data_IF_022937157849
#
_entry.id   IF_022937157849
#
_cell.length_a   1.000
_cell.length_b   1.000
_cell.length_c   1.000
_cell.angle_alpha   90.00
_cell.angle_beta   90.00
_cell.angle_gamma   90.00
#
_symmetry.space_group_name_H-M   'P 1'
#
loop_
_entity.id
_entity.type
_entity.pdbx_description
1 polymer ?
#
# COMPACT_ATOMS: atom_id res chain seq x y z
N UNK A 1 11.71 1.41 -26.65
CA UNK A 1 11.66 0.40 -24.83
C UNK A 1 10.23 1.57 -24.26
N UNK A 2 8.86 1.17 -24.25
CA UNK A 2 8.09 1.77 -23.12
C UNK A 2 8.48 1.91 -22.29
N UNK A 3 8.66 2.97 -21.75
CA UNK A 3 9.15 3.55 -19.94
C UNK A 3 7.95 3.54 -19.64
N UNK A 4 8.59 2.75 -18.09
CA UNK A 4 6.66 2.69 -17.46
C UNK A 4 6.88 3.69 -16.31
N UNK A 5 5.56 4.81 -16.31
CA UNK A 5 5.50 5.48 -16.00
C UNK A 5 4.37 5.26 -14.31
N UNK A 6 4.41 6.52 -13.49
CA UNK A 6 3.72 5.87 -12.56
C UNK A 6 1.99 6.16 -13.13
N UNK A 7 2.04 6.96 -13.68
CA UNK A 7 0.36 6.81 -14.10
C UNK A 7 -0.02 5.27 -15.00
N UNK A 8 0.92 5.11 -15.63
CA UNK A 8 0.42 3.63 -16.45
C UNK A 8 0.44 2.51 -14.98
N UNK A 9 1.36 2.35 -13.99
CA UNK A 9 1.36 1.70 -13.27
C UNK A 9 0.15 1.63 -12.25
N UNK A 10 -0.55 2.98 -12.22
CA UNK A 10 -1.83 3.24 -11.49
C UNK A 10 -3.02 2.38 -12.80
N UNK A 11 -2.67 2.91 -13.94
CA UNK A 11 -3.74 2.29 -14.97
C UNK A 11 -3.62 0.79 -15.13
N UNK A 12 -2.61 0.08 -14.95
CA UNK A 12 -2.11 -1.42 -14.47
C UNK A 12 -3.13 -2.14 -13.43
N UNK A 13 -2.86 -1.30 -12.39
CA UNK A 13 -3.91 -1.18 -11.06
C UNK A 13 -5.64 -1.49 -11.31
N UNK A 14 -5.89 -0.57 -11.74
CA UNK A 14 -7.33 0.25 -12.22
C UNK A 14 -7.44 -1.66 -13.16
N UNK A 15 -6.90 -2.01 -13.46
CA UNK A 15 -7.08 -3.47 -14.45
C UNK A 15 -6.75 -4.86 -13.84
N UNK A 16 -6.59 -4.52 -12.53
CA UNK A 16 -6.17 -5.71 -11.80
C UNK A 16 -4.41 -6.57 -12.11
N UNK A 17 -3.84 -5.43 -12.92
CA UNK A 17 -3.04 -6.03 -13.37
C UNK A 17 -1.60 -5.65 -12.37
N UNK A 18 -0.26 -6.24 -12.02
CA UNK A 18 0.39 -5.62 -11.17
C UNK A 18 2.18 -5.73 -12.24
N UNK A 19 3.37 -4.51 -11.47
CA UNK A 19 4.42 -5.34 -11.59
C UNK A 19 5.25 -6.14 -11.10
N UNK A 20 6.17 -6.86 -11.88
CA UNK A 20 7.07 -7.38 -11.05
C UNK A 20 8.75 -7.74 -11.78
N UNK A 21 9.84 -6.66 -11.12
CA UNK A 21 10.97 -7.14 -11.83
C UNK A 21 11.42 -8.81 -11.66
N UNK A 22 12.13 -9.09 -12.37
CA UNK A 22 12.41 -10.87 -12.82
C UNK A 22 13.77 -10.75 -11.56
N UNK A 23 14.38 -9.81 -11.05
CA UNK A 23 15.24 -9.74 -10.17
C UNK A 23 15.72 -8.12 -10.18
N UNK A 24 16.68 -8.29 -8.60
CA UNK A 24 17.17 -7.03 -8.45
C UNK A 24 17.97 -5.90 -9.39
N UNK A 25 18.32 -6.20 -10.30
CA UNK A 25 19.37 -6.10 -11.37
C UNK A 25 18.49 -6.32 -12.96
N UNK A 26 17.24 -6.60 -12.68
CA UNK A 26 16.67 -6.52 -14.21
C UNK A 26 16.25 -5.05 -14.66
N UNK A 27 16.68 -4.93 -15.77
CA UNK A 27 16.02 -3.59 -16.61
C UNK A 27 14.85 -3.41 -17.59
N UNK A 28 13.88 -4.62 -16.93
CA UNK A 28 12.89 -4.90 -17.48
C UNK A 28 11.47 -4.93 -16.70
N UNK A 29 10.05 -4.44 -16.53
CA UNK A 29 9.05 -4.61 -15.76
C UNK A 29 8.17 -5.81 -16.23
N UNK A 30 8.03 -6.63 -15.74
CA UNK A 30 7.02 -7.60 -16.29
C UNK A 30 5.66 -7.60 -15.87
N UNK A 31 4.37 -7.71 -16.28
CA UNK A 31 3.09 -7.38 -15.90
C UNK A 31 2.71 -8.73 -15.70
N UNK A 32 1.76 -9.26 -14.69
CA UNK A 32 1.12 -10.09 -13.91
C UNK A 32 -0.14 -10.19 -13.75
N UNK A 33 -0.78 -11.23 -13.97
CA UNK A 33 -2.53 -11.02 -13.97
C UNK A 33 -3.08 -13.12 -13.59
N UNK A 34 -2.52 -13.22 -12.60
CA UNK A 34 -2.80 -14.38 -12.22
C UNK A 34 -4.10 -14.55 -12.27
N UNK A 35 -4.83 -16.11 -11.77
CA UNK A 35 -6.33 -16.73 -12.92
C UNK A 35 -6.85 -16.99 -11.39
N UNK A 36 -6.06 -16.84 -10.92
CA UNK A 36 -6.28 -16.57 -8.93
C UNK A 36 -6.12 -15.65 -8.48
N UNK A 37 -6.01 -14.81 -7.75
CA UNK A 37 -6.16 -13.71 -7.01
C UNK A 37 -6.32 -13.56 -5.43
N UNK A 38 -4.96 -13.47 -4.66
CA UNK A 38 -4.96 -13.38 -2.91
C UNK A 38 -5.46 -12.03 -3.12
N UNK A 39 -6.80 -12.28 -1.58
CA UNK A 39 -7.32 -11.42 -1.05
C UNK A 39 -7.21 -11.48 0.63
N UNK A 40 -6.92 -10.10 0.87
CA UNK A 40 -6.97 -10.23 2.60
C UNK A 40 -7.88 -10.08 3.01
N UNK A 41 -9.43 -10.36 3.78
CA UNK A 41 -10.32 -9.59 4.48
C UNK A 41 -10.52 -8.66 5.37
N UNK A 42 -10.71 -7.16 4.64
CA UNK A 42 -10.43 -6.28 5.48
C UNK A 42 -11.17 -6.37 6.92
N UNK A 43 -12.24 -6.49 6.69
CA UNK A 43 -13.60 -6.44 7.95
C UNK A 43 -13.23 -7.88 8.67
N UNK A 44 -13.03 -9.22 7.92
CA UNK A 44 -12.91 -9.94 8.77
C UNK A 44 -11.57 -10.81 8.79
N UNK A 45 -10.47 -9.66 8.99
CA UNK A 45 -8.92 -10.44 9.27
C UNK A 45 -8.93 -11.37 10.59
N UNK A 46 -8.63 -12.19 9.89
CA UNK A 46 -8.17 -13.09 11.18
C UNK A 46 -6.86 -12.97 12.00
N UNK A 47 -6.97 -12.46 13.34
CA UNK A 47 -5.34 -11.86 13.96
C UNK A 47 -5.60 -13.09 15.42
N UNK A 48 -4.20 -14.05 15.17
CA UNK A 48 -4.07 -15.11 16.09
C UNK A 48 -3.96 -14.37 17.66
N UNK A 49 -4.37 -15.15 18.10
CA UNK A 49 -5.04 -14.66 19.56
C UNK A 49 -3.35 -14.33 20.63
N UNK A 50 -2.24 -15.04 19.93
CA UNK A 50 -1.06 -14.57 20.60
C UNK A 50 -0.69 -12.88 19.81
N UNK A 51 -0.75 -13.06 19.14
CA UNK A 51 -0.15 -11.59 18.37
C UNK A 51 -1.48 -10.52 18.96
N UNK A 52 -2.98 -10.70 18.71
CA UNK A 52 -3.43 -9.43 19.54
C UNK A 52 -3.05 -9.32 20.88
N UNK A 53 -2.43 -10.30 21.65
CA UNK A 53 -2.16 -9.77 23.02
C UNK A 53 -0.57 -9.18 22.98
N UNK A 54 0.15 -9.66 21.61
CA UNK A 54 0.99 -9.00 21.20
C UNK A 54 1.13 -6.96 21.20
N UNK A 55 -0.14 -6.84 20.23
CA UNK A 55 -0.13 -5.51 19.63
C UNK A 55 -0.56 -5.03 20.84
N UNK A 56 -1.62 -5.84 21.80
CA UNK A 56 -2.29 -4.73 23.08
C UNK A 56 -1.00 -4.44 24.24
N UNK A 57 0.03 -4.97 24.08
CA UNK A 57 1.26 -4.28 24.76
C UNK A 57 2.07 -3.10 24.63
N UNK A 58 2.04 -2.81 23.20
CA UNK A 58 2.36 -1.70 22.30
C UNK A 58 3.91 -1.50 22.15
N UNK A 59 4.41 -3.06 21.53
CA UNK A 59 5.99 -3.01 22.18
C UNK A 59 6.71 -2.44 20.71
N UNK A 60 5.86 -1.61 19.81
CA UNK A 60 6.54 -1.03 18.64
C UNK A 60 5.10 0.14 18.56
N UNK A 61 5.98 1.28 18.01
CA UNK A 61 5.44 2.52 18.08
C UNK A 61 5.10 2.51 16.28
N UNK A 62 3.49 2.77 15.78
CA UNK A 62 3.06 2.38 14.95
C UNK A 62 3.10 3.95 13.82
N UNK A 63 3.78 3.89 13.29
CA UNK A 63 3.07 5.46 11.75
C UNK A 63 2.79 5.02 10.83
N UNK A 64 2.27 6.15 9.68
CA UNK A 64 2.11 5.85 8.50
C UNK A 64 2.78 6.99 7.73
N UNK A 65 3.37 6.52 6.38
CA UNK A 65 3.78 7.63 5.54
C UNK A 65 4.84 7.99 6.15
N UNK A 66 5.76 7.87 7.00
CA UNK A 66 6.71 8.92 7.77
C UNK A 66 7.91 8.42 6.84
N UNK A 67 8.22 7.42 6.31
CA UNK A 67 9.57 7.03 5.79
C UNK A 67 9.41 5.71 4.71
N UNK A 68 8.17 6.11 4.24
CA UNK A 68 8.24 5.27 2.70
C UNK A 68 8.88 4.65 2.02
N UNK A 69 10.05 5.74 1.72
CA UNK A 69 11.14 5.23 0.79
C UNK A 69 12.14 4.17 1.29
N UNK A 70 12.14 4.45 2.79
CA UNK A 70 13.27 3.29 3.61
C UNK A 70 12.43 1.83 4.14
N UNK A 71 11.09 1.86 4.35
CA UNK A 71 10.32 0.95 3.86
C UNK A 71 10.59 -0.14 2.49
N UNK A 72 10.09 0.36 1.53
CA UNK A 72 10.16 -0.15 0.20
C UNK A 72 12.08 -0.59 -0.11
N UNK A 73 12.71 0.27 0.32
CA UNK A 73 14.53 -0.46 0.90
C UNK A 73 14.48 -1.94 1.02
N UNK A 74 14.03 -1.59 2.54
CA UNK A 74 14.43 -3.05 2.89
C UNK A 74 13.08 -3.88 2.56
N UNK A 75 11.81 -3.69 2.42
CA UNK A 75 11.66 -4.86 1.68
C UNK A 75 12.41 -5.24 0.31
N UNK A 76 13.05 -4.67 -0.21
CA UNK A 76 14.19 -5.25 -1.33
C UNK A 76 15.25 -5.80 -0.62
N UNK A 77 15.38 -5.13 0.11
CA UNK A 77 16.85 -5.73 0.95
C UNK A 77 16.44 -7.48 1.95
N UNK A 78 15.61 -7.32 2.30
CA UNK A 78 15.09 -8.46 3.39
C UNK A 78 15.15 -10.10 2.57
N UNK A 79 15.15 -10.33 1.33
CA UNK A 79 15.14 -11.42 0.46
C UNK A 79 16.33 -11.62 -0.57
N UNK A 80 17.12 -12.46 0.02
CA UNK A 80 18.78 -12.91 -1.32
C UNK A 80 17.62 -12.94 -2.73
N UNK A 81 16.76 -12.94 -3.40
CA UNK A 81 15.88 -13.07 -4.57
C UNK A 81 14.97 -11.77 -3.88
N UNK A 82 14.69 -10.63 -4.61
CA UNK A 82 13.92 -9.97 -4.86
C UNK A 82 13.43 -9.28 -6.14
N UNK A 83 12.13 -8.94 -6.81
CA UNK A 83 11.67 -8.35 -7.66
C UNK A 83 11.85 -6.97 -7.83
N UNK A 84 11.45 -6.81 -6.63
CA UNK A 84 12.07 -5.10 -6.42
C UNK A 84 13.51 -4.40 -6.84
N UNK A 85 13.87 -3.65 -8.07
CA UNK A 85 14.54 -3.27 -8.52
C UNK A 85 14.21 -2.01 -8.21
N UNK A 86 15.56 -1.13 -8.75
CA UNK A 86 15.35 0.52 -8.83
C UNK A 86 14.90 1.20 -9.26
N UNK A 87 14.57 0.80 -10.46
CA UNK A 87 13.05 1.48 -11.18
C UNK A 87 11.90 1.40 -10.40
N UNK A 88 11.07 0.14 -10.11
CA UNK A 88 10.42 0.26 -9.18
C UNK A 88 10.63 0.89 -7.57
N UNK A 89 11.59 0.96 -6.65
CA UNK A 89 11.73 2.33 -5.96
C UNK A 89 11.43 3.59 -6.38
N UNK A 90 11.63 3.61 -7.19
CA UNK A 90 11.47 4.92 -7.76
C UNK A 90 9.84 5.50 -8.15
N UNK A 91 9.63 4.09 -9.11
CA UNK A 91 8.29 4.10 -9.50
C UNK A 91 7.08 4.46 -8.01
N UNK A 92 6.74 3.75 -7.20
CA UNK A 92 6.47 3.38 -5.72
C UNK A 92 6.34 4.96 -5.20
N UNK A 93 7.78 5.41 -5.06
CA UNK A 93 8.51 6.29 -3.82
C UNK A 93 7.63 7.54 -5.26
N UNK A 94 7.52 7.68 -6.18
CA UNK A 94 6.61 8.50 -6.94
C UNK A 94 5.40 8.38 -6.64
N UNK A 95 4.75 7.54 -7.01
CA UNK A 95 2.84 7.71 -6.02
C UNK A 95 3.10 7.74 -5.08
N UNK A 96 3.88 7.54 -3.76
CA UNK A 96 3.32 7.78 -2.32
C UNK A 96 3.69 9.42 -2.59
N UNK A 97 4.62 10.46 -3.60
CA UNK A 97 4.42 11.76 -3.16
C UNK A 97 3.34 12.15 -4.39
N UNK A 98 2.54 11.50 -4.21
CA UNK A 98 1.13 11.36 -5.37
C UNK A 98 0.52 11.41 -4.63
N UNK A 99 0.48 10.88 -3.34
CA UNK A 99 -1.03 10.37 -2.40
C UNK A 99 -1.25 9.07 -2.99
N UNK A 100 -0.59 8.41 -4.16
CA UNK A 100 -1.19 6.87 -3.94
C UNK A 100 -0.91 5.53 -3.48
N UNK A 101 0.62 5.56 -3.02
CA UNK A 101 1.47 4.76 -2.59
C UNK A 101 1.45 5.06 -0.85
N UNK A 102 1.47 3.83 0.04
CA UNK A 102 1.16 4.33 1.32
C UNK A 102 2.39 3.21 2.43
N UNK A 103 2.81 4.02 3.37
CA UNK A 103 3.24 2.83 4.43
C UNK A 103 2.72 2.39 5.72
N UNK A 104 3.18 1.30 6.21
CA UNK A 104 3.31 1.12 7.77
C UNK A 104 4.22 1.18 8.64
N UNK A 105 5.22 1.63 9.30
CA UNK A 105 6.10 1.20 9.82
C UNK A 105 5.51 1.53 11.28
N UNK A 106 6.57 0.04 12.20
CA UNK A 106 6.51 -0.54 13.06
C UNK A 106 8.40 0.23 13.85
N UNK A 107 8.11 0.78 14.72
CA UNK A 107 9.43 1.64 15.59
C UNK A 107 9.60 0.67 16.79
N UNK A 108 11.31 0.32 16.57
CA UNK A 108 11.55 -0.11 18.30
C UNK A 108 12.60 1.10 18.76
N UNK A 109 12.14 2.46 19.42
CA UNK A 109 12.85 3.37 19.65
C UNK A 109 12.91 4.37 17.96
N UNK A 110 14.54 4.23 17.57
CA UNK A 110 14.52 5.03 16.33
C UNK A 110 14.96 3.91 15.53
N UNK A 111 14.86 2.51 15.81
CA UNK A 111 14.90 1.48 14.42
C UNK A 111 13.90 1.20 13.79
N UNK A 112 13.61 1.35 12.52
CA UNK A 112 13.29 0.84 11.98
C UNK A 112 12.59 -0.46 11.39
N UNK A 113 11.66 -1.50 13.03
CA UNK A 113 11.68 -2.94 13.19
C UNK A 113 11.00 -3.58 12.31
N UNK A 114 10.08 -3.06 10.79
CA UNK A 114 9.21 -3.86 10.11
C UNK A 114 8.45 -2.21 9.32
N UNK A 115 7.87 -3.18 7.97
CA UNK A 115 6.91 -2.13 7.63
C UNK A 115 6.33 -3.38 6.42
N UNK A 116 5.41 -2.31 6.08
CA UNK A 116 4.70 -2.84 4.79
C UNK A 116 4.53 -1.97 3.90
N UNK A 117 4.54 -1.58 2.47
CA UNK A 117 3.76 -0.82 2.23
C UNK A 117 3.18 -0.75 0.94
N UNK A 118 1.80 -0.62 0.14
CA UNK A 118 1.42 -0.51 -0.74
C UNK A 118 0.24 0.59 -1.45
N UNK A 119 -0.36 0.27 -2.69
CA UNK A 119 -0.91 1.31 -3.29
C UNK A 119 -2.06 1.18 -3.08
N UNK A 120 -3.01 2.24 -3.19
CA UNK A 120 -4.40 2.69 -3.06
C UNK A 120 -4.90 3.54 -4.12
N UNK A 121 -6.37 2.85 -4.44
CA UNK A 121 -6.72 3.51 -5.11
C UNK A 121 -8.51 3.46 -5.27
N UNK A 122 -9.08 4.14 -4.96
CA UNK A 122 -9.99 4.50 -4.40
C UNK A 122 -10.49 3.80 -3.03
N UNK A 123 -11.46 2.95 -2.48
CA UNK A 123 -11.21 2.02 -1.78
C UNK A 123 -10.95 0.19 -2.01
N UNK A 124 -9.90 0.46 -2.81
CA UNK A 124 -9.04 -0.53 -3.04
C UNK A 124 -7.38 -0.47 -2.89
N UNK A 125 -6.85 -1.06 -2.11
CA UNK A 125 -5.77 -1.35 -1.60
C UNK A 125 -4.93 -2.44 -1.84
N UNK A 126 -3.68 -2.38 -2.71
CA UNK A 126 -2.86 -3.14 -3.32
C UNK A 126 -1.64 -3.54 -2.12
N UNK A 127 -1.59 -4.65 -1.08
CA UNK A 127 -0.56 -4.34 -0.29
C UNK A 127 0.75 -4.97 -1.07
N UNK A 128 1.45 -4.96 -1.45
CA UNK A 128 2.97 -5.19 -2.25
C UNK A 128 4.13 -5.94 -1.77
N UNK A 129 4.47 -5.35 -0.57
CA UNK A 129 5.55 -6.49 0.19
C UNK A 129 5.50 -5.80 1.61
N UNK A 130 6.67 -6.38 2.41
CA UNK A 130 6.49 -6.40 3.91
C UNK A 130 7.97 -6.96 4.56
N UNK A 131 8.31 -6.62 5.01
CA UNK A 131 9.70 -6.78 5.53
C UNK A 131 10.37 -6.77 7.12
N UNK A 132 10.34 -7.30 8.35
CA UNK A 132 10.73 -7.70 9.48
C UNK A 132 12.16 -7.61 9.75
N UNK A 133 12.72 -6.89 10.51
CA UNK A 133 13.55 -6.81 11.64
C UNK A 133 13.97 -7.48 13.06
N UNK A 134 12.49 -6.99 13.60
CA UNK A 134 12.30 -7.43 14.70
C UNK A 134 11.31 -8.92 15.03
N UNK A 135 10.48 -9.21 15.84
CA UNK A 135 9.69 -10.10 16.01
C UNK A 135 8.61 -9.84 15.85
N UNK A 136 7.58 -10.36 15.30
CA UNK A 136 5.96 -9.72 14.65
C UNK A 136 6.29 -8.48 14.15
N UNK A 137 6.83 -7.46 14.25
CA UNK A 137 6.87 -6.26 13.62
C UNK A 137 6.19 -5.79 12.73
N UNK A 138 6.67 -6.70 11.63
CA UNK A 138 5.94 -6.79 10.08
C UNK A 138 3.85 -7.16 10.62
N UNK A 139 3.94 -7.58 10.92
CA UNK A 139 2.64 -8.39 11.78
C UNK A 139 2.05 -7.11 11.98
N UNK A 140 2.15 -6.74 13.24
CA UNK A 140 1.76 -5.55 13.65
C UNK A 140 1.73 -4.45 12.87
N UNK A 141 2.40 -4.21 11.91
CA UNK A 141 2.45 -2.61 10.96
C UNK A 141 1.35 -3.55 9.70
N UNK A 142 1.31 -4.68 9.75
CA UNK A 142 0.06 -4.80 9.01
C UNK A 142 -1.34 -5.37 9.50
N UNK A 143 -1.56 -5.69 10.95
CA UNK A 143 -2.81 -5.52 11.35
C UNK A 143 -3.62 -4.06 11.24
N UNK A 144 -2.42 -2.99 12.20
CA UNK A 144 -2.83 -1.39 11.80
C UNK A 144 -3.02 -1.03 10.98
N UNK A 145 -2.25 -1.51 9.23
CA UNK A 145 -2.61 -1.05 8.42
C UNK A 145 -4.00 -1.24 8.01
N UNK A 146 -4.56 -2.66 8.39
CA UNK A 146 -5.96 -3.23 7.95
C UNK A 146 -6.49 -2.49 8.44
N UNK A 147 -6.82 -2.07 10.19
CA UNK A 147 -7.33 -1.41 11.06
C UNK A 147 -7.75 0.05 10.34
N UNK A 148 -6.40 0.50 10.01
CA UNK A 148 -6.76 1.73 9.13
C UNK A 148 -7.77 1.83 8.05
N UNK A 149 -7.28 1.02 7.19
CA UNK A 149 -8.20 0.72 6.00
C UNK A 149 -9.68 0.40 6.56
N UNK A 150 -10.02 -0.24 7.23
CA UNK A 150 -11.22 -0.57 8.06
C UNK A 150 -11.66 0.77 8.46
N UNK A 151 -11.27 1.44 8.92
CA UNK A 151 -11.92 2.62 9.33
C UNK A 151 -11.81 3.46 8.67
N UNK A 152 -11.30 3.92 7.46
CA UNK A 152 -11.20 4.60 6.12
C UNK A 152 -12.61 4.09 5.10
N UNK A 153 -12.77 2.93 5.16
CA UNK A 153 -14.15 2.12 4.52
C UNK A 153 -13.55 1.67 3.01
N UNK A 154 -12.16 1.07 3.49
CA UNK A 154 -12.24 0.53 2.02
C UNK A 154 -12.29 -1.08 2.01
N UNK A 155 -12.60 -1.48 0.83
CA UNK A 155 -13.72 -2.87 0.57
C UNK A 155 -12.95 -4.04 -0.12
N UNK A 156 -11.48 -3.32 -0.84
CA UNK A 156 -10.56 -4.47 -1.24
C UNK A 156 -9.24 -4.68 -0.46
N UNK A 157 -8.58 -5.58 -0.15
CA UNK A 157 -7.05 -5.76 0.03
C UNK A 157 -6.56 -7.02 -0.80
N UNK A 158 -6.03 -6.47 -2.06
CA UNK A 158 -5.21 -7.08 -2.39
C UNK A 158 -3.76 -7.55 -2.25
N UNK A 159 -3.37 -9.22 -2.09
CA UNK A 159 -2.35 -9.42 -1.68
C UNK A 159 -1.61 -10.61 -2.87
N UNK A 160 -1.89 -10.08 -3.86
CA UNK A 160 -1.81 -10.97 -5.33
C UNK A 160 -1.91 -12.04 -5.38
N UNK A 161 -0.70 -12.89 -4.74
CA UNK A 161 -0.81 -14.26 -4.46
C UNK A 161 -0.56 -14.89 -2.75
N UNK A 162 -1.27 -15.66 -2.95
CA UNK A 162 -1.07 -16.83 -1.40
C UNK A 162 0.23 -17.02 -0.99
N UNK A 163 0.28 -16.84 -0.05
CA UNK A 163 1.67 -16.97 1.13
C UNK A 163 1.33 -17.76 2.07
N UNK A 164 2.18 -18.61 2.52
CA UNK A 164 1.84 -19.34 4.22
C UNK A 164 1.99 -18.48 5.22
N UNK A 165 3.10 -17.06 5.05
CA UNK A 165 2.81 -16.36 6.06
C UNK A 165 1.18 -15.34 6.22
N UNK A 166 0.44 -15.12 4.80
CA UNK A 166 -0.33 -14.51 5.10
C UNK A 166 -1.65 -15.55 5.47
N UNK A 167 -1.67 -16.80 5.36
CA UNK A 167 -2.72 -17.47 5.90
C UNK A 167 -2.95 -17.77 7.16
N UNK A 168 -1.91 -16.90 8.15
CA UNK A 168 -2.34 -17.04 9.59
C UNK A 168 -3.36 -15.54 9.52
N UNK A 169 -3.58 -14.89 8.70
CA UNK A 169 -4.48 -13.71 8.50
C UNK A 169 -5.76 -14.07 7.84
N UNK A 170 -6.27 -15.02 7.17
CA UNK A 170 -6.98 -15.44 6.60
C UNK A 170 -7.26 -14.78 4.91
N UNK A 171 -6.13 -15.30 4.84
CA UNK A 171 -6.00 -14.68 3.07
C UNK A 171 -6.48 -15.63 2.14
N UNK A 172 -7.61 -15.46 1.34
CA UNK A 172 -8.51 -16.55 0.42
C UNK A 172 -7.99 -16.01 -1.22
N UNK A 173 -8.13 -17.35 -2.02
CA UNK A 173 -7.66 -17.11 -3.16
C UNK A 173 -9.43 -17.36 -3.77
N UNK A 174 -9.58 -16.01 -5.03
CA UNK A 174 -10.86 -15.98 -5.75
C UNK A 174 -10.45 -16.14 -7.12
N UNK A 175 -11.42 -16.44 -8.49
CA UNK A 175 -11.19 -16.45 -9.06
C UNK A 175 -11.22 -15.16 -10.09
N UNK A 176 -10.24 -14.76 -11.01
CA UNK A 176 -9.57 -13.38 -11.23
C UNK A 176 -11.37 -12.70 -12.07
N UNK A 177 -12.20 -13.25 -12.79
CA UNK A 177 -13.62 -12.34 -12.88
C UNK A 177 -14.29 -12.14 -11.63
N UNK A 178 -14.17 -12.76 -10.57
CA UNK A 178 -14.89 -12.05 -9.59
C UNK A 178 -13.92 -11.53 -8.33
N UNK A 179 -12.27 -11.10 -8.85
CA UNK A 179 -11.45 -10.42 -8.02
C UNK A 179 -11.97 -9.30 -8.76
N UNK A 180 -12.19 -9.24 -10.20
CA UNK A 180 -11.96 -7.98 -11.54
C UNK A 180 -13.35 -7.34 -10.78
N UNK A 181 -14.39 -8.22 -10.79
CA UNK A 181 -16.10 -7.68 -10.17
C UNK A 181 -15.57 -7.00 -8.62
N UNK A 182 -15.02 -7.28 -7.79
CA UNK A 182 -14.85 -6.25 -6.82
C UNK A 182 -14.02 -5.08 -6.96
N UNK A 183 -12.85 -5.54 -7.59
CA UNK A 183 -12.21 -4.34 -7.81
C UNK A 183 -12.56 -3.39 -8.72
N UNK A 184 -12.79 -3.23 -9.33
CA UNK A 184 -14.56 -2.13 -10.19
C UNK A 184 -14.77 -1.91 -9.54
N UNK A 185 -15.59 -2.31 -8.24
CA UNK A 185 -16.66 -1.84 -7.49
C UNK A 185 -15.74 -1.19 -6.19
N UNK A 186 -14.53 -1.20 -6.01
CA UNK A 186 -13.59 -0.72 -4.94
C UNK A 186 -13.20 0.56 -5.10
N UNK A 187 -12.47 0.83 -6.70
CA UNK A 187 -11.99 1.62 -7.80
C UNK A 187 -13.00 2.66 -7.58
N UNK A 188 -14.37 2.30 -7.85
CA UNK A 188 -14.94 3.56 -7.87
C UNK A 188 -15.77 4.04 -6.73
N UNK A 189 -15.15 3.42 -5.61
CA UNK A 189 -16.00 4.09 -4.02
C UNK A 189 -14.43 5.04 -3.93
N UNK A 190 -14.62 6.03 -3.99
CA UNK A 190 -13.70 7.10 -3.09
C UNK A 190 -13.27 6.41 -1.47
N UNK A 191 -12.49 6.60 -1.17
CA UNK A 191 -11.44 6.22 0.17
C UNK A 191 -10.23 7.11 0.53
N UNK A 192 -9.80 7.54 1.45
CA UNK A 192 -8.43 8.50 1.40
C UNK A 192 -8.22 7.74 2.34
N UNK A 193 -6.75 7.78 2.49
CA UNK A 193 -5.47 6.51 3.23
C UNK A 193 -5.12 7.40 4.49
N UNK A 194 -5.08 8.59 4.49
CA UNK A 194 -4.59 9.90 5.41
C UNK A 194 -5.79 10.01 6.42
N UNK A 195 -5.48 10.66 7.26
CA UNK A 195 -6.84 11.41 8.35
C UNK A 195 -7.47 12.35 7.26
N UNK A 196 -8.63 12.69 7.62
CA UNK A 196 -9.52 13.49 6.67
C UNK A 196 -8.81 14.76 6.81
N UNK A 197 -7.86 15.40 5.80
CA UNK A 197 -8.31 16.43 5.58
C UNK A 197 -9.49 17.17 5.59
N UNK A 198 -9.67 18.03 6.64
CA UNK A 198 -11.36 18.80 6.55
C UNK A 198 -10.75 19.12 5.29
N UNK A 199 -11.71 19.63 4.32
CA UNK A 199 -12.05 20.36 3.04
C UNK A 199 -11.84 21.79 3.53
N UNK A 200 -10.61 22.37 3.05
CA UNK A 200 -10.11 24.02 3.31
C UNK A 200 -11.74 24.36 3.57
N UNK A 201 -12.10 24.75 4.88
CA UNK A 201 -12.69 26.01 5.31
C UNK A 201 -12.38 27.26 5.64
N UNK A 202 -12.52 27.81 4.12
CA UNK A 202 -12.40 29.04 4.21
C UNK A 202 -12.45 29.96 2.85
N UNK A 203 -13.36 29.60 1.71
CA UNK A 203 -13.68 30.24 0.21
C UNK A 203 -15.08 31.44 0.68
N UNK A 204 -14.39 32.24 1.76
CA UNK A 204 -15.36 32.98 2.10
C UNK A 204 -14.65 34.23 2.41
N UNK A 205 -13.39 34.64 1.52
CA UNK A 205 -13.13 36.08 1.70
C UNK A 205 -12.79 36.82 0.00
N UNK A 206 -13.73 38.16 -0.19
CA UNK A 206 -13.20 38.80 -1.71
C UNK A 206 -13.79 38.46 -2.32
N UNK A 207 -15.22 38.93 -2.51
CA UNK A 207 -15.89 39.55 -3.38
C UNK A 207 -17.09 40.43 -2.83
N UNK A 208 -16.74 41.93 -2.37
CA UNK A 208 -17.36 42.94 -3.56
C UNK A 208 -16.86 43.79 -2.30
N UNK A 209 -15.84 45.35 -3.00
CA UNK A 209 -16.99 46.18 -3.09
C UNK A 209 -16.52 46.77 -4.71
N UNK A 210 -16.82 47.88 -5.47
CA UNK A 210 -18.82 48.36 -5.50
C UNK A 210 -18.29 49.30 -6.91
N UNK A 211 -19.46 48.97 -7.88
CA UNK A 211 -20.19 50.41 -7.99
C UNK A 211 -21.59 49.98 -8.94
N UNK A 212 -22.41 50.53 -8.77
CA UNK A 212 -23.44 51.26 -9.63
C UNK A 212 -23.44 52.01 -11.19
N UNK A 213 -23.99 51.63 -11.76
CA UNK A 213 -24.81 51.95 -12.65
C UNK A 213 -25.80 51.22 -13.67
N UNK A 214 -26.95 51.99 -13.93
CA UNK A 214 -27.86 51.04 -14.51
C UNK A 214 -28.27 51.05 -15.87
N UNK A 215 -28.39 50.00 -16.66
CA UNK A 215 -28.85 50.05 -18.30
C UNK A 215 -29.87 48.60 -18.61
N UNK A 216 -31.03 49.08 -18.86
CA UNK A 216 -32.57 48.34 -18.91
C UNK A 216 -31.23 47.27 -20.32
N UNK A 217 -31.87 45.87 -20.57
CA UNK A 217 -32.84 46.05 -21.91
C UNK A 217 -33.75 44.82 -21.87
N UNK A 218 -34.80 44.39 -22.23
CA UNK A 218 -35.56 43.38 -22.28
C UNK A 218 -35.21 41.92 -23.25
N UNK A 219 -35.43 40.89 -23.33
CA UNK A 219 -36.20 40.14 -24.27
C UNK A 219 -36.15 38.35 -24.44
N UNK A 220 -36.63 37.29 -23.99
CA UNK A 220 -37.20 36.48 -24.70
C UNK A 220 -37.08 35.18 -24.53
N UNK A 221 -37.18 34.47 -24.13
CA UNK A 221 -38.28 33.71 -24.97
C UNK A 221 -37.61 32.53 -26.12
N UNK A 222 -37.78 31.50 -26.47
CA UNK A 222 -38.78 30.26 -26.32
C UNK A 222 -38.25 28.61 -26.44
N UNK A 223 -38.71 27.29 -25.73
CA UNK A 223 -38.54 26.49 -26.80
C UNK A 223 -37.86 26.34 -27.22
N UNK A 224 -37.74 24.12 -27.19
CA UNK A 224 -38.82 22.80 -27.06
C UNK A 224 -37.89 21.94 -26.87
N UNK A 225 -38.11 21.09 -26.11
CA UNK A 225 -38.82 19.19 -26.49
C UNK A 225 -38.15 18.42 -27.52
N UNK A 226 -38.19 17.63 -27.06
CA UNK A 226 -38.60 16.32 -27.43
C UNK A 226 -38.02 15.22 -28.46
N UNK A 227 -37.90 13.66 -28.47
CA UNK A 227 -37.86 12.62 -29.69
C UNK A 227 -37.15 11.87 -28.87
N UNK A 228 -36.90 10.65 -28.18
CA UNK A 228 -37.92 9.51 -29.07
C UNK A 228 -37.39 8.77 -29.77
N UNK A 229 -36.85 6.90 -29.57
CA UNK A 229 -36.54 6.25 -30.58
C UNK A 229 -36.02 5.29 -29.80
N UNK A 230 -37.07 4.45 -29.94
CA UNK A 230 -36.35 2.90 -29.55
C UNK A 230 -35.71 1.77 -30.74
N UNK A 231 -35.66 0.57 -30.19
CA UNK A 231 -35.21 -0.47 -31.11
C UNK A 231 -34.07 -0.68 -31.82
N UNK A 232 -33.30 -1.71 -31.15
CA UNK A 232 -32.99 -2.81 -32.31
C UNK A 232 -32.07 -3.89 -30.95
N UNK A 233 -32.75 -5.04 -31.17
CA UNK A 233 -32.52 -6.48 -30.72
C UNK A 233 -31.55 -7.10 -32.12
N UNK A 234 -30.27 -7.56 -31.88
CA UNK A 234 -30.43 -8.88 -32.51
C UNK A 234 -29.14 -9.49 -31.97
N UNK A 235 -29.23 -10.92 -31.32
CA UNK A 235 -28.54 -12.04 -30.97
C UNK A 235 -27.33 -12.23 -32.50
N UNK A 236 -26.39 -12.57 -32.33
CA UNK A 236 -25.44 -13.99 -32.53
C UNK A 236 -24.88 -14.47 -31.32
N UNK A 237 -24.81 -16.12 -32.46
CA UNK A 237 -24.83 -17.35 -31.67
C UNK A 237 -23.28 -18.02 -32.19
N UNK A 238 -22.76 -18.65 -31.14
CA UNK A 238 -21.75 -19.81 -31.34
C UNK A 238 -20.52 -20.05 -32.24
N UNK A 239 -19.21 -20.01 -31.33
CA UNK A 239 -18.33 -20.62 -32.17
C UNK A 239 -17.22 -21.12 -31.74
N UNK A 240 -17.31 -22.47 -30.68
CA UNK A 240 -15.97 -23.33 -30.11
C UNK A 240 -14.54 -22.83 -30.37
N UNK A 241 -14.08 -23.64 -29.01
CA UNK A 241 -13.16 -24.41 -28.75
C UNK A 241 -11.36 -23.91 -29.55
N UNK A 242 -10.31 -24.06 -28.56
CA UNK A 242 -9.25 -24.77 -28.58
C UNK A 242 -8.62 -24.22 -26.92
N UNK A 243 -7.90 -25.74 -26.61
CA UNK A 243 -7.39 -25.58 -25.38
C UNK A 243 -5.66 -25.53 -25.52
N UNK A 244 -5.13 -25.28 -24.22
CA UNK A 244 -3.26 -25.63 -23.78
C UNK A 244 -3.05 -24.62 -23.07
N UNK A 245 -2.00 -25.01 -22.36
CA UNK A 245 -0.94 -24.97 -21.88
C UNK A 245 -0.63 -24.42 -20.13
N UNK A 246 -0.67 -25.75 -19.33
CA UNK A 246 -0.26 -25.82 -18.13
C UNK A 246 1.05 -24.70 -17.76
N UNK A 247 1.04 -23.98 -16.59
CA UNK A 247 1.74 -23.49 -15.47
C UNK A 247 2.76 -24.50 -15.01
N UNK A 248 4.08 -24.46 -14.97
CA UNK A 248 5.09 -25.30 -14.17
C UNK A 248 5.75 -24.03 -13.16
N UNK A 249 5.34 -24.39 -12.31
CA UNK A 249 5.87 -24.12 -10.97
C UNK A 249 7.07 -25.39 -10.14
N UNK A 250 7.61 -24.90 -10.01
CA UNK A 250 9.22 -25.86 -9.28
C UNK A 250 10.00 -25.35 -8.31
N UNK A 251 10.33 -25.57 -7.43
CA UNK A 251 10.83 -25.71 -6.16
C UNK A 251 11.62 -26.92 -6.47
N UNK A 252 13.48 -26.60 -6.36
CA UNK A 252 13.46 -27.84 -5.73
C UNK A 252 15.19 -27.17 -4.74
N UNK A 253 15.14 -27.69 -3.39
CA UNK A 253 15.95 -27.35 -2.67
C UNK A 253 16.54 -28.84 -2.67
N UNK A 254 18.08 -28.87 -2.68
CA UNK A 254 19.10 -30.10 -2.53
C UNK A 254 20.30 -29.82 -2.15
N UNK A 255 20.52 -29.96 -0.52
CA UNK A 255 21.55 -30.39 -0.12
C UNK A 255 22.75 -30.97 -0.82
N UNK A 256 23.79 -30.78 -0.28
CA UNK A 256 25.15 -31.38 0.02
C UNK A 256 26.31 -30.95 0.17
N UNK A 257 27.09 -31.10 1.52
CA UNK A 257 28.40 -30.75 1.68
C UNK A 257 30.17 -30.74 0.78
N UNK A 258 30.81 -30.16 0.73
CA UNK A 258 31.81 -30.44 1.22
C UNK A 258 33.10 -29.53 1.39
N UNK A 259 34.23 -29.50 2.49
CA UNK A 259 35.04 -29.73 2.70
C UNK A 259 35.84 -28.11 2.41
N UNK A 260 35.93 -27.13 3.68
CA UNK A 260 37.04 -26.99 4.57
C UNK A 260 38.45 -26.74 3.90
N UNK A 261 39.18 -25.80 4.46
CA UNK A 261 40.59 -25.45 4.82
C UNK A 261 41.09 -24.14 4.63
N UNK A 262 41.27 -23.27 6.15
CA UNK A 262 42.38 -23.15 6.50
C UNK A 262 42.96 -22.21 6.20
N UNK A 263 43.30 -21.24 6.85
CA UNK A 263 44.35 -20.12 6.76
C UNK A 263 44.75 -19.06 8.04
N UNK A 264 45.46 -19.47 9.23
CA UNK A 264 45.16 -18.29 10.28
C UNK A 264 45.95 -16.99 9.95
N UNK A 265 45.28 -15.89 10.43
CA UNK A 265 46.21 -14.75 10.78
C UNK A 265 45.78 -13.84 12.33
N UNK A 266 46.46 -13.50 12.74
CA UNK A 266 46.46 -12.73 13.89
C UNK A 266 46.36 -11.38 13.93
N UNK A 267 45.35 -10.73 15.18
CA UNK A 267 45.95 -9.30 15.43
C UNK A 267 47.05 -8.45 15.74
N UNK A 268 47.38 -7.27 16.41
CA UNK A 268 46.45 -6.39 16.60
C UNK A 268 46.62 -5.08 16.68
N UNK A 269 45.40 -4.13 17.53
CA UNK A 269 45.52 -3.03 17.86
C UNK A 269 46.19 -1.61 17.36
N UNK A 270 46.09 -0.84 17.53
CA UNK A 270 45.92 0.60 18.10
C UNK A 270 45.27 1.69 17.93
N UNK A 271 44.99 2.56 18.47
CA UNK A 271 44.49 4.09 18.52
C UNK A 271 45.25 5.12 18.18
N UNK A 272 44.94 6.36 17.61
CA UNK A 272 44.93 7.61 18.81
C UNK A 272 43.63 8.42 18.57
N UNK A 273 43.70 8.84 19.78
CA UNK A 273 42.70 10.04 19.68
C UNK A 273 43.05 11.15 19.08
N UNK A 274 43.02 12.68 18.90
CA UNK A 274 41.97 13.57 19.54
C UNK A 274 41.84 15.02 18.83
N UNK A 275 40.60 15.51 18.27
CA UNK A 275 40.65 16.82 19.06
C UNK A 275 39.29 17.45 18.66
N UNK A 276 38.90 18.17 19.88
CA UNK A 276 37.81 19.02 20.36
C UNK A 276 37.72 20.17 19.81
N UNK A 277 36.42 20.95 19.73
CA UNK A 277 35.76 22.31 19.86
C UNK A 277 34.66 22.99 19.52
N UNK A 278 33.49 23.63 19.77
CA UNK A 278 32.33 23.24 19.93
C UNK A 278 32.16 24.38 19.15
N UNK A 279 30.54 24.27 18.80
CA UNK A 279 29.27 25.49 18.51
C UNK A 279 28.24 25.49 19.00
N UNK A 280 28.01 26.00 19.74
CA UNK A 280 26.60 26.12 20.45
C UNK A 280 25.44 26.34 19.91
N UNK A 281 24.07 26.55 20.27
CA UNK A 281 23.34 27.24 20.14
C UNK A 281 22.05 27.43 19.07
N UNK A 282 21.17 26.50 19.04
CA UNK A 282 19.75 27.43 19.64
C UNK A 282 18.83 25.77 19.51
N UNK A 283 18.27 25.92 20.44
CA UNK A 283 16.90 24.91 20.65
C UNK A 283 15.79 26.31 20.89
N UNK A 284 15.06 26.08 19.83
CA UNK A 284 13.48 25.97 19.36
C UNK A 284 13.01 25.47 18.81
N UNK A 285 12.32 24.36 18.89
CA UNK A 285 10.95 24.70 19.65
C UNK A 285 9.99 24.08 18.50
N UNK A 286 9.12 23.35 17.98
CA UNK A 286 8.46 23.33 17.30
C UNK A 286 7.97 21.52 17.64
N UNK A 287 7.46 21.54 19.30
CA UNK A 287 6.52 20.13 19.39
C UNK A 287 4.80 20.59 19.61
N UNK A 288 4.46 20.73 18.73
CA UNK A 288 3.17 20.52 18.42
C UNK A 288 2.52 19.88 17.04
N UNK A 289 2.66 18.39 17.05
CA UNK A 289 2.22 17.96 15.80
C UNK A 289 2.22 16.39 16.09
N UNK A 290 2.75 15.62 16.93
CA UNK A 290 3.12 14.51 16.88
C UNK A 290 2.09 13.59 17.78
N UNK A 291 1.36 14.22 18.64
CA UNK A 291 0.97 13.90 19.47
C UNK A 291 -0.81 13.11 19.35
N UNK A 292 -0.82 13.35 18.31
CA UNK A 292 -2.38 13.66 17.07
C UNK A 292 -2.36 11.37 16.73
N UNK A 293 -1.41 11.42 15.47
CA UNK A 293 -1.37 10.22 14.79
C UNK A 293 -0.92 8.98 15.58
N UNK A 294 -0.36 9.23 16.73
CA UNK A 294 0.18 7.61 16.79
C UNK A 294 -0.84 7.10 17.86
N UNK A 295 -1.46 7.88 18.94
CA UNK A 295 -2.72 7.82 19.66
C UNK A 295 -3.95 7.18 18.81
N UNK A 296 -3.90 8.01 17.79
CA UNK A 296 -5.33 7.64 16.88
C UNK A 296 -4.83 6.08 16.21
N UNK A 297 -3.69 6.07 15.42
CA UNK A 297 -3.30 4.53 15.21
C UNK A 297 -3.75 3.66 16.04
N UNK A 298 -3.25 3.87 17.36
CA UNK A 298 -3.67 2.83 18.40
C UNK A 298 -4.85 2.59 18.85
N UNK A 299 -5.53 3.58 18.97
CA UNK A 299 -7.37 3.40 19.08
C UNK A 299 -8.24 2.90 18.08
N UNK A 300 -7.50 3.36 16.72
CA UNK A 300 -7.97 2.36 15.36
C UNK A 300 -7.49 0.65 15.75
N UNK A 301 -6.36 0.30 16.02
CA UNK A 301 -6.39 -1.09 16.33
C UNK A 301 -7.16 -1.68 17.17
N UNK A 302 -7.37 -1.12 18.18
CA UNK A 302 -8.16 -1.56 19.64
C UNK A 302 -9.24 -1.61 19.12
N UNK A 303 -10.13 -0.67 18.26
CA UNK A 303 -11.45 -0.78 17.91
C UNK A 303 -11.81 -2.06 16.76
N UNK A 304 -10.50 -1.74 16.14
CA UNK A 304 -10.49 -3.07 15.12
C UNK A 304 -10.96 -4.66 15.80
N UNK A 305 -9.37 -4.82 16.59
CA UNK A 305 -9.44 -5.58 17.30
C UNK A 305 -10.76 -6.42 18.21
N UNK A 306 -11.25 -5.53 18.28
CA UNK A 306 -13.16 -5.48 19.20
C UNK A 306 -13.69 -5.59 18.18
N UNK A 307 -14.00 -5.35 16.82
CA UNK A 307 -14.91 -5.27 16.01
C UNK A 307 -14.86 -7.05 15.55
N UNK A 308 -13.20 -7.27 15.40
CA UNK A 308 -13.67 -9.04 14.63
C UNK A 308 -13.65 -9.85 15.29
N UNK A 309 -13.89 -9.75 17.12
CA UNK A 309 -13.74 -10.89 17.77
C UNK A 309 -15.03 -11.04 18.31
N UNK A 310 -16.33 -9.60 17.70
CA UNK A 310 -17.16 -9.98 18.10
C UNK A 310 -18.79 -11.09 16.93
N UNK A 311 -17.76 -10.93 16.36
CA UNK A 311 -17.82 -11.58 14.37
C UNK A 311 -17.60 -12.85 14.58
N UNK A 312 -16.65 -13.34 15.37
CA UNK A 312 -16.42 -14.80 15.21
C UNK A 312 -16.84 -15.84 16.55
#
# INVERSE_FOLDING_TARGET
MVKVTPDLLLDAYRAGIFPMAEDRRATEIGWYDPPLRGILPIAGLHVPRRLARTISRKPYRVTFDTDFERVIRNCADARETTWINDEIISLYTALHARGHAHSAEAWDGAVLAGGVYGVSIGSAFFGESMFSVRTDASKIALVHLVARLWKQGYELFDAQYVNAHLKQFGIMEIPRAEYRRLLRKAVAKPATFGASQSAPSSLSAALSPSSNDPGSFSSGGTDECAGGGRNFCAGFSSGDLVAGGEAGAGAASGLTRSAALSGAGAAPCTKPMSSSLPVSGCASGARSGAVSEENSSDLDVVAFLHSITQTS
#
